data_IF_571731776783
#
_entry.id   IF_571731776783
#
_cell.length_a   1.000
_cell.length_b   1.000
_cell.length_c   1.000
_cell.angle_alpha   90.00
_cell.angle_beta   90.00
_cell.angle_gamma   90.00
#
_symmetry.space_group_name_H-M   'P 1'
#
loop_
_entity.id
_entity.type
_entity.pdbx_description
1 polymer ?
#
# COMPACT_ATOMS: atom_id res chain seq x y z
N UNK A 1 -6.03 21.83 33.96
CA UNK A 1 -6.29 22.56 32.72
C UNK A 1 -6.69 21.35 32.18
N UNK A 2 -8.32 21.24 31.68
CA UNK A 2 -8.25 20.10 30.47
C UNK A 2 -8.36 20.50 29.27
N UNK A 3 -7.76 20.35 28.56
CA UNK A 3 -7.27 20.80 27.18
C UNK A 3 -8.46 20.05 26.23
N UNK A 4 -9.79 20.53 26.13
CA UNK A 4 -10.73 19.62 25.28
C UNK A 4 -10.06 19.55 24.06
N UNK A 5 -9.60 18.12 23.15
CA UNK A 5 -9.42 18.48 21.99
C UNK A 5 -10.78 18.94 20.90
N UNK A 6 -10.37 19.79 19.65
CA UNK A 6 -11.32 19.69 19.32
C UNK A 6 -12.27 18.67 18.73
N UNK A 7 -13.35 18.17 18.33
CA UNK A 7 -13.99 17.36 17.43
C UNK A 7 -13.86 17.24 16.05
N UNK A 8 -12.72 16.82 15.61
CA UNK A 8 -12.42 16.81 14.00
C UNK A 8 -13.91 16.82 13.13
N UNK A 9 -14.27 17.97 12.77
CA UNK A 9 -15.35 18.22 11.92
C UNK A 9 -15.04 18.32 10.48
N UNK A 10 -15.81 17.35 9.68
CA UNK A 10 -16.08 16.98 7.91
C UNK A 10 -16.73 18.49 7.55
N UNK A 11 -15.87 18.68 6.53
CA UNK A 11 -16.88 20.03 5.76
C UNK A 11 -17.80 19.13 5.34
N UNK A 12 -19.11 20.09 5.07
CA UNK A 12 -20.58 19.60 4.22
C UNK A 12 -20.02 18.70 2.35
N UNK A 13 -18.92 19.51 1.70
CA UNK A 13 -18.84 18.99 0.75
C UNK A 13 -18.03 17.79 0.60
N UNK A 14 -16.98 17.82 1.91
CA UNK A 14 -16.39 16.71 2.13
C UNK A 14 -17.67 15.21 2.39
N UNK A 15 -18.40 15.50 3.55
CA UNK A 15 -19.43 14.34 3.32
C UNK A 15 -20.27 14.05 2.55
N UNK A 16 -20.83 14.83 1.51
CA UNK A 16 -21.35 14.67 0.68
C UNK A 16 -20.63 14.30 -0.46
N UNK A 17 -19.69 14.28 -0.79
CA UNK A 17 -18.52 13.44 -1.88
C UNK A 17 -18.80 12.03 -0.96
N UNK A 18 -18.00 11.70 0.30
CA UNK A 18 -18.00 10.23 0.83
C UNK A 18 -19.45 9.83 0.73
N UNK A 19 -20.63 10.10 0.78
CA UNK A 19 -21.37 9.81 0.83
C UNK A 19 -21.92 9.08 -0.80
N UNK A 20 -21.57 9.95 -1.70
CA UNK A 20 -22.19 9.65 -2.92
C UNK A 20 -20.87 8.10 -3.77
N UNK A 21 -19.61 8.71 -3.02
CA UNK A 21 -18.54 7.35 -3.38
C UNK A 21 -19.02 6.46 -2.78
N UNK A 22 -19.61 5.98 -1.70
CA UNK A 22 -19.97 4.76 -1.05
C UNK A 22 -21.46 4.69 -1.26
N UNK A 23 -22.17 4.78 -2.14
CA UNK A 23 -23.29 4.81 -2.34
C UNK A 23 -24.68 4.62 -1.24
N UNK A 24 -24.47 5.31 -0.65
CA UNK A 24 -25.10 5.33 1.24
C UNK A 24 -25.36 6.99 1.28
N UNK A 25 -26.66 7.12 1.89
CA UNK A 25 -26.79 8.08 2.34
C UNK A 25 -26.25 8.45 4.29
N UNK A 26 -26.05 7.10 5.14
CA UNK A 26 -25.43 7.15 6.23
C UNK A 26 -23.77 7.27 6.25
N UNK A 27 -23.79 8.50 7.04
CA UNK A 27 -22.56 9.01 7.02
C UNK A 27 -21.52 8.03 7.27
N UNK A 28 -21.71 7.45 8.45
CA UNK A 28 -21.17 6.72 9.47
C UNK A 28 -20.26 5.80 8.51
N UNK A 29 -21.62 4.68 7.99
CA UNK A 29 -21.27 4.00 7.31
C UNK A 29 -20.75 4.04 5.35
N UNK A 30 -20.96 5.06 5.41
CA UNK A 30 -19.94 5.95 4.20
C UNK A 30 -18.83 6.01 4.35
N UNK A 31 -18.02 6.44 5.32
CA UNK A 31 -16.92 6.48 5.72
C UNK A 31 -16.20 5.40 6.53
N UNK A 32 -16.64 4.35 7.30
CA UNK A 32 -15.92 2.84 7.53
C UNK A 32 -15.85 2.43 5.88
N UNK A 33 -17.12 1.90 5.20
CA UNK A 33 -16.81 1.88 3.77
C UNK A 33 -15.93 2.04 3.16
N UNK A 34 -15.34 3.37 2.91
CA UNK A 34 -14.29 4.14 1.84
C UNK A 34 -12.91 3.52 2.30
N UNK A 35 -12.83 3.78 4.10
CA UNK A 35 -11.86 3.31 4.68
C UNK A 35 -11.16 1.72 4.23
N UNK A 36 -12.03 1.24 4.66
CA UNK A 36 -11.92 -0.36 4.36
C UNK A 36 -11.19 -0.82 3.14
N UNK A 37 -12.33 0.30 1.72
CA UNK A 37 -12.02 0.13 0.32
C UNK A 37 -10.26 0.76 0.07
N UNK A 38 -10.13 1.46 0.88
CA UNK A 38 -8.99 2.08 0.44
C UNK A 38 -8.03 1.02 1.07
N UNK A 39 -8.36 0.49 2.05
CA UNK A 39 -6.85 -0.61 2.15
C UNK A 39 -7.25 -1.87 1.22
N UNK A 40 -7.69 -1.89 0.78
CA UNK A 40 -8.37 -2.83 -0.15
C UNK A 40 -7.36 -2.87 -1.46
N UNK A 41 -7.71 -1.56 -2.45
CA UNK A 41 -7.64 -1.12 -3.57
C UNK A 41 -6.31 -1.01 -3.11
N UNK A 42 -5.30 -0.39 -1.88
CA UNK A 42 -3.61 -0.12 -1.16
C UNK A 42 -3.09 -1.76 -1.62
N UNK A 43 -3.64 -2.64 -0.78
CA UNK A 43 -3.32 -3.64 -1.20
C UNK A 43 -3.12 -4.54 -2.04
N UNK A 44 -3.93 -4.12 -2.87
CA UNK A 44 -4.16 -4.43 -4.63
C UNK A 44 -3.09 -3.79 -5.23
N UNK A 45 -2.76 -2.59 -5.36
CA UNK A 45 -1.92 -1.98 -5.95
C UNK A 45 -0.50 -2.70 -5.73
N UNK A 46 -0.17 -2.50 -4.36
CA UNK A 46 0.80 -3.19 -4.13
C UNK A 46 1.16 -4.83 -4.72
N UNK A 47 0.27 -5.69 -4.35
CA UNK A 47 0.44 -6.83 -5.45
C UNK A 47 0.34 -6.61 -6.54
N UNK A 48 -0.05 -5.66 -7.44
CA UNK A 48 0.37 -5.94 -9.03
C UNK A 48 1.57 -5.17 -9.21
N UNK A 49 2.27 -4.34 -8.48
CA UNK A 49 3.52 -3.84 -8.67
C UNK A 49 4.88 -4.74 -8.24
N UNK A 50 4.26 -5.90 -6.76
CA UNK A 50 5.38 -6.94 -6.79
C UNK A 50 5.04 -8.06 -7.80
N UNK A 51 4.07 -8.32 -8.61
CA UNK A 51 4.06 -8.67 -9.59
C UNK A 51 4.55 -8.11 -10.82
N UNK A 52 4.51 -7.51 -11.12
CA UNK A 52 5.30 -7.10 -12.23
C UNK A 52 6.96 -6.56 -12.16
N UNK A 53 7.34 -6.50 -10.85
CA UNK A 53 8.85 -6.72 -10.18
C UNK A 53 9.05 -8.43 -10.77
N UNK A 54 8.12 -9.53 -10.13
CA UNK A 54 8.43 -11.02 -10.24
C UNK A 54 8.36 -11.37 -11.58
N UNK A 55 7.24 -10.55 -12.77
CA UNK A 55 7.78 -10.69 -13.91
C UNK A 55 9.00 -10.37 -14.99
N UNK A 56 9.31 -9.37 -14.52
CA UNK A 56 10.19 -9.01 -14.71
C UNK A 56 11.75 -9.57 -14.34
N UNK A 57 11.98 -10.29 -13.46
CA UNK A 57 12.80 -10.75 -12.84
C UNK A 57 13.01 -12.34 -12.72
N UNK A 58 11.18 -12.89 -13.12
CA UNK A 58 11.39 -13.96 -13.44
C UNK A 58 12.03 -15.33 -11.73
N UNK A 59 11.86 -13.98 -10.41
CA UNK A 59 12.13 -14.83 -9.31
C UNK A 59 11.01 -13.68 -7.82
N UNK A 60 11.36 -14.35 -7.07
CA UNK A 60 10.93 -13.64 -5.83
C UNK A 60 12.12 -12.82 -4.94
N UNK A 61 11.21 -11.65 -4.49
CA UNK A 61 12.04 -10.51 -4.28
C UNK A 61 13.72 -11.00 -3.39
N UNK A 62 13.05 -12.47 -2.65
CA UNK A 62 13.76 -12.98 -1.52
C UNK A 62 15.13 -13.83 -2.09
N UNK A 63 14.75 -14.08 -3.50
CA UNK A 63 15.53 -14.26 -4.55
C UNK A 63 16.70 -13.29 -4.97
N UNK A 64 16.02 -12.44 -5.30
CA UNK A 64 16.86 -11.61 -5.91
C UNK A 64 17.57 -10.47 -5.25
N UNK A 65 16.92 -10.70 -4.04
CA UNK A 65 18.14 -10.30 -2.74
C UNK A 65 19.51 -10.81 -3.06
N UNK A 66 19.05 -12.80 -2.29
CA UNK A 66 20.47 -13.22 -2.42
C UNK A 66 21.23 -13.58 -3.43
N UNK A 67 20.58 -13.27 -4.95
CA UNK A 67 21.43 -13.18 -5.84
C UNK A 67 22.05 -11.85 -6.37
N UNK A 68 21.50 -11.03 -5.76
CA UNK A 68 22.19 -9.66 -5.19
C UNK A 68 23.88 -9.78 -4.29
N UNK A 69 23.50 -10.45 -3.33
CA UNK A 69 24.65 -10.44 -2.45
C UNK A 69 25.55 -11.53 -2.66
N UNK A 70 25.03 -12.71 -3.61
CA UNK A 70 25.97 -13.60 -4.13
C UNK A 70 26.80 -13.14 -4.95
N UNK A 71 26.22 -12.34 -5.61
CA UNK A 71 26.72 -11.36 -6.93
C UNK A 71 26.75 -12.37 -8.15
N UNK A 72 25.04 -13.23 -8.47
CA UNK A 72 24.88 -13.77 -9.22
C UNK A 72 23.83 -13.75 -9.76
N UNK A 73 23.46 -12.20 -10.11
CA UNK A 73 22.00 -11.82 -9.84
C UNK A 73 22.40 -12.37 -12.05
N UNK A 74 23.14 -11.83 -12.77
CA UNK A 74 23.54 -12.07 -14.44
C UNK A 74 23.34 -10.86 -14.96
N UNK A 75 23.10 -9.69 -14.10
CA UNK A 75 23.30 -8.06 -14.62
C UNK A 75 24.11 -7.38 -13.70
N UNK A 76 24.65 -6.87 -14.04
CA UNK A 76 25.25 -6.08 -13.16
C UNK A 76 24.50 -5.30 -11.86
N UNK A 77 24.89 -5.54 -10.64
CA UNK A 77 24.17 -4.78 -9.30
C UNK A 77 24.14 -3.98 -8.95
N UNK A 78 25.39 -2.74 -9.46
CA UNK A 78 25.09 -1.43 -9.12
C UNK A 78 24.72 -0.62 -10.53
N UNK A 79 24.16 -1.23 -11.50
CA UNK A 79 23.37 -0.95 -12.58
C UNK A 79 21.86 0.30 -11.31
N UNK A 80 22.23 1.16 -11.89
CA UNK A 80 21.07 1.89 -11.52
C UNK A 80 19.57 1.66 -11.77
N UNK A 81 19.41 0.81 -13.05
CA UNK A 81 17.97 -0.08 -12.86
C UNK A 81 18.14 -0.95 -11.94
N UNK A 82 19.19 -1.88 -11.36
CA UNK A 82 18.80 -2.45 -10.41
C UNK A 82 18.77 -2.47 -9.27
N UNK A 83 19.42 -1.24 -8.92
CA UNK A 83 19.60 -0.40 -7.64
C UNK A 83 17.77 0.12 -7.72
N UNK A 84 17.51 0.66 -8.13
CA UNK A 84 15.93 1.27 -8.54
C UNK A 84 14.50 0.41 -8.19
N UNK A 85 15.19 -0.96 -9.23
CA UNK A 85 14.09 -2.03 -8.83
C UNK A 85 14.38 -2.58 -7.35
N UNK A 86 15.63 -2.50 -7.08
CA UNK A 86 15.55 -3.14 -5.57
C UNK A 86 14.98 -2.29 -4.30
N UNK A 87 15.14 -0.79 -4.80
CA UNK A 87 14.58 0.03 -3.80
C UNK A 87 12.76 -0.02 -4.03
N UNK A 88 12.63 -0.27 -5.24
CA UNK A 88 11.16 -0.28 -5.03
C UNK A 88 10.36 -1.54 -4.37
N UNK A 89 11.16 -2.72 -4.92
CA UNK A 89 10.44 -4.08 -4.66
C UNK A 89 10.72 -4.02 -2.45
N UNK A 90 11.47 -3.34 -2.52
CA UNK A 90 11.64 -3.19 -0.96
C UNK A 90 11.10 -2.36 0.30
N UNK A 91 10.68 -1.47 -0.48
CA UNK A 91 9.39 -0.52 -0.34
C UNK A 91 7.64 -1.01 -0.84
N UNK A 92 7.97 -1.72 -1.39
CA UNK A 92 6.42 -2.71 -2.07
C UNK A 92 6.34 -3.71 -0.54
N UNK A 93 7.25 -4.15 -0.58
CA UNK A 93 7.26 -5.26 0.49
C UNK A 93 6.71 -4.75 1.87
N UNK A 94 7.30 -3.58 2.42
CA UNK A 94 7.21 -3.43 3.27
C UNK A 94 5.91 -2.36 3.73
N UNK A 95 5.46 -1.68 2.82
CA UNK A 95 3.99 -1.13 2.84
C UNK A 95 2.95 -2.37 2.04
N UNK A 96 3.00 -3.46 1.82
CA UNK A 96 2.19 -4.26 1.90
C UNK A 96 1.91 -4.75 2.97
N UNK A 97 3.40 -5.47 3.93
CA UNK A 97 3.16 -5.92 5.07
C UNK A 97 2.20 -5.41 6.34
N UNK A 98 2.90 -3.52 5.99
CA UNK A 98 2.11 -2.37 6.63
C UNK A 98 0.73 -2.99 6.51
N UNK A 99 0.11 -2.48 5.60
CA UNK A 99 -1.36 -2.63 4.81
C UNK A 99 -2.00 -3.46 5.33
N UNK A 100 -1.56 -4.79 5.30
CA UNK A 100 -2.27 -6.15 5.12
C UNK A 100 -2.35 -5.95 7.23
N UNK A 101 -1.78 -5.84 7.60
CA UNK A 101 -1.55 -6.24 9.08
C UNK A 101 -2.62 -4.87 9.46
N UNK A 102 -2.73 -3.70 8.96
CA UNK A 102 -3.60 -2.40 9.70
C UNK A 102 -4.90 -3.33 8.62
N UNK A 103 -5.31 -4.05 7.60
CA UNK A 103 -6.78 -4.69 7.10
C UNK A 103 -7.09 -5.71 7.93
N UNK A 104 -6.12 -6.46 8.51
CA UNK A 104 -6.29 -7.99 9.42
C UNK A 104 -7.16 -7.34 10.90
N UNK A 105 -6.59 -5.83 11.07
CA UNK A 105 -7.30 -5.49 12.60
C UNK A 105 -8.45 -4.83 12.37
N UNK A 106 -8.83 -4.13 11.34
CA UNK A 106 -10.07 -3.81 10.96
C UNK A 106 -11.19 -3.91 9.88
N UNK A 107 -10.98 -5.13 9.01
CA UNK A 107 -11.62 -5.96 9.12
C UNK A 107 -12.21 -7.43 9.27
#
# INVERSE_FOLDING_TARGET
MNTMTPTPTISPRAGLLLTQLAKTSDFDAALWKLLLDYLDLKVQALESERTALEAKWGMSFGEFQRKIEDNSLGEDVYAFAVEQDYWQWEKNETLRQYYEELRARWM
#
